data_IF_546394548869
#
_entry.id   IF_546394548869
#
_cell.length_a   1.000
_cell.length_b   1.000
_cell.length_c   1.000
_cell.angle_alpha   90.00
_cell.angle_beta   90.00
_cell.angle_gamma   90.00
#
_symmetry.space_group_name_H-M   'P 1'
#
loop_
_entity.id
_entity.type
_entity.pdbx_description
1 polymer ?
#
# COMPACT_ATOMS: atom_id res chain seq x y z
N UNK A 1 -10.58 -7.04 34.51
CA UNK A 1 -9.12 -6.48 34.90
C UNK A 1 -10.19 -5.95 36.22
N UNK A 2 -8.42 -6.67 36.91
CA UNK A 2 -9.05 -6.07 38.90
C UNK A 2 -8.93 -5.00 39.16
N UNK A 3 -9.17 -4.82 40.22
CA UNK A 3 -9.43 -3.27 41.08
C UNK A 3 -8.15 -3.24 41.33
N UNK A 4 -7.30 -4.22 41.96
CA UNK A 4 -5.58 -3.71 42.17
C UNK A 4 -4.53 -2.92 41.40
N UNK A 5 -4.94 -4.02 39.86
CA UNK A 5 -4.18 -3.59 38.71
C UNK A 5 -4.82 -2.18 38.36
N UNK A 6 -6.41 -2.05 38.41
CA UNK A 6 -6.69 -0.38 38.19
C UNK A 6 -6.14 0.70 38.52
N UNK A 7 -6.00 0.45 40.18
CA UNK A 7 -5.56 1.65 40.73
C UNK A 7 -3.68 1.64 40.99
N UNK A 8 -3.37 0.52 40.49
CA UNK A 8 -1.79 0.62 40.11
C UNK A 8 -1.63 1.65 38.85
N UNK A 9 -2.46 1.65 38.27
CA UNK A 9 -2.30 2.32 36.75
C UNK A 9 -2.85 3.97 37.17
N UNK A 10 -3.25 4.40 38.17
CA UNK A 10 -4.10 5.81 38.29
C UNK A 10 -2.96 6.83 38.04
N UNK A 11 -2.07 6.86 38.02
CA UNK A 11 -0.71 7.82 37.77
C UNK A 11 -0.83 7.46 36.26
N UNK A 12 0.17 6.58 35.97
CA UNK A 12 -0.35 6.35 34.27
C UNK A 12 -1.53 6.37 33.59
N UNK A 13 -2.57 6.40 33.90
CA UNK A 13 -3.54 6.96 32.80
C UNK A 13 -3.79 8.18 33.20
N UNK A 14 -3.78 9.19 34.38
CA UNK A 14 -4.12 10.50 34.32
C UNK A 14 -2.73 11.23 33.44
N UNK A 15 -1.53 10.76 33.12
CA UNK A 15 -0.63 10.91 32.52
C UNK A 15 -1.00 10.97 31.16
N UNK A 16 -1.74 9.99 30.99
CA UNK A 16 -1.60 9.16 29.26
C UNK A 16 -1.18 8.58 28.78
N UNK A 17 -0.16 8.25 29.67
CA UNK A 17 1.41 7.01 29.26
C UNK A 17 0.52 5.60 29.61
N UNK A 18 -0.35 4.99 29.21
CA UNK A 18 -0.66 3.78 28.99
C UNK A 18 -1.00 3.49 27.43
N UNK A 19 -0.66 2.00 27.53
CA UNK A 19 -0.71 1.74 25.79
C UNK A 19 -2.29 1.27 25.70
N UNK A 20 -2.95 1.55 24.23
CA UNK A 20 -4.16 1.56 23.79
C UNK A 20 -5.02 0.86 24.38
N UNK A 21 -4.23 -0.38 24.63
CA UNK A 21 -4.92 -1.59 24.81
C UNK A 21 -5.49 -1.51 26.43
N UNK A 22 -4.73 -1.18 27.12
CA UNK A 22 -4.56 -1.16 28.62
C UNK A 22 -5.30 -0.04 29.01
N UNK A 23 -5.82 0.86 28.44
CA UNK A 23 -6.23 2.29 28.37
C UNK A 23 -7.77 1.98 27.89
N UNK A 24 -8.31 1.07 27.18
CA UNK A 24 -10.10 0.64 26.55
C UNK A 24 -10.18 -0.62 27.68
N UNK A 25 -9.28 -1.54 28.51
CA UNK A 25 -9.95 -2.36 29.52
C UNK A 25 -9.75 -1.68 30.97
N UNK A 26 -8.85 -0.23 30.84
CA UNK A 26 -9.06 0.58 32.86
C UNK A 26 -10.96 1.56 32.45
N UNK A 27 -10.71 2.09 30.78
CA UNK A 27 -12.22 2.52 30.58
C UNK A 27 -13.59 1.75 31.10
N UNK A 28 -13.26 0.50 30.08
CA UNK A 28 -14.51 -1.06 30.26
C UNK A 28 -14.53 -1.19 32.11
N UNK A 29 -13.27 -1.01 32.67
CA UNK A 29 -13.43 -1.47 34.73
C UNK A 29 -13.86 0.12 35.17
N UNK A 30 -13.75 0.97 34.83
CA UNK A 30 -14.09 2.69 35.45
C UNK A 30 -15.25 3.10 35.00
N UNK A 31 -16.24 2.21 34.12
CA UNK A 31 -17.85 2.57 33.97
C UNK A 31 -18.40 0.72 34.24
N UNK A 32 -17.81 0.14 34.57
CA UNK A 32 -18.68 -0.98 34.98
C UNK A 32 -18.18 -0.94 36.93
N UNK A 33 -17.34 -0.42 37.46
CA UNK A 33 -17.02 -0.38 39.08
C UNK A 33 -17.09 0.90 39.88
N UNK A 34 -17.82 1.40 40.09
CA UNK A 34 -18.03 2.52 40.84
C UNK A 34 -16.81 2.79 41.96
N UNK A 35 -16.69 1.74 42.70
CA UNK A 35 -15.85 1.66 43.79
C UNK A 35 -14.05 2.07 43.04
N UNK A 36 -14.06 1.82 41.87
CA UNK A 36 -12.84 2.24 41.31
C UNK A 36 -12.98 3.95 40.58
N UNK A 37 -14.59 3.81 39.99
CA UNK A 37 -14.15 5.14 39.64
C UNK A 37 -14.17 6.34 40.51
N UNK A 38 -15.04 6.23 41.75
CA UNK A 38 -14.72 7.50 42.51
C UNK A 38 -13.70 7.56 43.17
N UNK A 39 -12.46 6.34 43.87
CA UNK A 39 -11.40 6.48 43.90
C UNK A 39 -10.26 7.13 43.28
N UNK A 40 -10.99 6.73 41.61
CA UNK A 40 -10.07 8.05 40.84
C UNK A 40 -10.05 9.21 40.85
N UNK A 41 -11.67 9.96 40.89
CA UNK A 41 -12.04 10.76 41.12
C UNK A 41 -11.26 11.44 42.65
N UNK A 42 -11.43 10.90 43.11
CA UNK A 42 -10.56 11.42 44.46
C UNK A 42 -9.21 11.56 44.39
N UNK A 43 -8.43 10.56 44.03
CA UNK A 43 -6.99 10.29 43.38
C UNK A 43 -6.48 11.86 42.37
N UNK A 44 -7.88 11.74 41.29
CA UNK A 44 -7.44 13.06 40.57
C UNK A 44 -7.56 14.54 40.91
N UNK A 45 -8.71 14.89 42.23
CA UNK A 45 -8.45 15.92 42.83
C UNK A 45 -6.92 16.14 43.94
N UNK A 46 -6.76 14.85 44.42
CA UNK A 46 -5.31 14.87 44.95
C UNK A 46 -4.04 15.43 44.13
N UNK A 47 -4.31 14.58 43.22
CA UNK A 47 -3.59 14.90 42.25
C UNK A 47 -3.02 16.04 41.47
N UNK A 48 -4.17 17.09 41.14
CA UNK A 48 -4.39 18.19 40.35
C UNK A 48 -3.99 19.21 41.76
N UNK A 49 -4.03 18.54 42.96
CA UNK A 49 -3.19 19.95 43.93
C UNK A 49 -1.84 19.87 43.99
N UNK A 50 -1.28 18.68 43.97
CA UNK A 50 0.06 18.75 43.71
C UNK A 50 0.91 19.02 42.06
N UNK A 51 -0.39 19.29 41.03
CA UNK A 51 -0.10 19.61 39.89
C UNK A 51 0.07 21.28 39.08
N UNK A 52 -0.03 21.77 39.99
CA UNK A 52 0.55 23.21 39.97
C UNK A 52 2.23 22.70 40.52
N UNK A 53 3.02 22.58 39.65
CA UNK A 53 4.42 22.76 39.34
C UNK A 53 4.78 23.51 38.49
N UNK A 54 4.60 24.47 38.87
CA UNK A 54 5.20 26.04 38.29
C UNK A 54 6.33 25.81 37.10
N UNK A 55 5.88 26.08 35.90
CA UNK A 55 6.80 25.63 34.56
C UNK A 55 7.86 26.34 35.08
N UNK A 56 8.72 25.05 35.37
CA UNK A 56 10.48 25.67 35.56
C UNK A 56 10.79 26.53 34.39
N UNK A 57 10.79 27.35 34.17
CA UNK A 57 11.37 28.29 32.79
C UNK A 57 12.47 27.50 32.22
N UNK A 58 12.84 26.82 31.70
CA UNK A 58 14.23 26.82 31.30
C UNK A 58 14.86 27.38 31.18
N UNK A 59 16.50 27.42 31.61
CA UNK A 59 17.58 28.54 31.46
C UNK A 59 17.59 28.70 29.95
N UNK A 60 17.61 29.96 29.74
CA UNK A 60 17.98 30.39 28.35
C UNK A 60 18.71 29.42 27.60
N UNK A 61 19.86 29.22 28.47
CA UNK A 61 20.73 28.49 27.17
C UNK A 61 20.89 27.07 27.30
N UNK A 62 19.70 26.49 27.56
CA UNK A 62 19.35 24.87 28.30
C UNK A 62 19.19 24.19 26.93
N UNK A 63 18.49 24.98 25.88
CA UNK A 63 18.48 24.50 24.69
C UNK A 63 20.12 24.64 23.90
N UNK A 64 20.46 25.10 23.85
CA UNK A 64 22.02 25.36 23.15
C UNK A 64 22.91 24.28 23.45
N UNK A 65 23.01 23.88 25.25
CA UNK A 65 23.93 22.72 25.57
C UNK A 65 23.24 21.51 25.24
N UNK A 66 22.01 21.38 25.23
CA UNK A 66 21.30 20.30 24.52
C UNK A 66 21.82 19.62 23.35
N UNK A 67 21.31 20.55 22.70
CA UNK A 67 21.90 20.55 21.11
C UNK A 67 23.22 20.31 20.83
N UNK A 68 23.97 20.69 21.42
CA UNK A 68 25.82 20.32 21.54
C UNK A 68 26.01 18.74 22.65
N UNK A 69 25.31 18.32 23.52
CA UNK A 69 25.49 17.35 23.87
C UNK A 69 24.28 16.27 22.89
N UNK A 70 23.60 16.56 22.54
CA UNK A 70 23.27 15.34 21.00
C UNK A 70 24.24 15.16 20.14
N UNK A 71 24.59 16.47 19.90
CA UNK A 71 25.48 16.31 18.30
C UNK A 71 27.58 16.07 18.80
N UNK A 72 27.66 16.02 20.03
CA UNK A 72 29.15 15.62 20.41
C UNK A 72 28.50 14.19 20.91
N UNK A 73 27.71 13.43 21.43
CA UNK A 73 27.13 11.86 21.17
C UNK A 73 26.63 11.55 19.81
N UNK A 74 26.24 12.22 18.81
CA UNK A 74 25.94 11.82 17.36
C UNK A 74 27.23 11.44 17.05
N UNK A 75 28.35 12.41 16.96
CA UNK A 75 29.55 12.55 16.38
C UNK A 75 30.58 11.30 16.95
N UNK A 76 30.30 11.13 18.18
CA UNK A 76 31.04 10.07 18.87
C UNK A 76 30.41 8.08 18.63
N UNK A 77 29.54 8.35 18.39
CA UNK A 77 29.01 7.19 17.22
C UNK A 77 29.05 6.87 16.40
N UNK A 78 30.76 6.62 16.09
CA UNK A 78 31.43 5.81 14.74
C UNK A 78 31.56 6.82 13.33
N UNK A 79 32.72 7.21 13.30
CA UNK A 79 32.81 7.99 11.90
C UNK A 79 32.81 6.62 10.73
N UNK A 80 32.76 5.29 10.91
CA UNK A 80 32.43 4.37 10.01
C UNK A 80 31.55 3.85 10.08
N UNK A 81 30.36 4.27 10.38
CA UNK A 81 28.98 4.47 9.70
C UNK A 81 28.15 5.28 8.98
N UNK A 82 28.93 6.50 9.23
CA UNK A 82 28.91 7.51 8.15
C UNK A 82 28.48 7.55 6.67
N UNK A 83 30.16 6.95 6.24
CA UNK A 83 30.40 6.21 4.48
C UNK A 83 29.48 5.63 4.51
N UNK A 84 28.57 4.53 5.16
CA UNK A 84 27.52 3.32 4.87
C UNK A 84 26.12 4.20 4.48
N UNK A 85 26.09 5.43 5.08
CA UNK A 85 24.63 5.88 4.91
C UNK A 85 24.72 6.89 4.41
N UNK A 86 26.08 7.67 3.79
CA UNK A 86 25.90 8.50 2.30
C UNK A 86 25.88 7.62 1.19
N UNK A 87 26.68 6.61 1.32
CA UNK A 87 26.31 5.30 0.15
C UNK A 87 24.60 5.16 0.00
N UNK A 88 24.22 4.85 0.85
CA UNK A 88 22.19 4.81 1.26
C UNK A 88 21.60 6.19 0.65
N UNK A 89 22.26 7.06 0.92
CA UNK A 89 21.31 8.55 -0.07
C UNK A 89 21.89 8.50 -1.29
N UNK A 90 22.82 7.73 -1.68
CA UNK A 90 23.12 7.78 -3.49
C UNK A 90 22.50 6.21 -3.84
N UNK A 91 22.12 5.66 -2.79
CA UNK A 91 21.01 4.42 -3.41
C UNK A 91 19.73 4.33 -4.19
N UNK A 92 19.18 5.81 -3.88
CA UNK A 92 18.05 6.33 -5.22
C UNK A 92 18.06 6.55 -5.84
N UNK A 93 19.13 6.71 -6.76
CA UNK A 93 18.80 6.92 -8.38
C UNK A 93 19.27 5.63 -9.06
N UNK A 94 20.06 4.71 -8.25
CA UNK A 94 21.11 3.36 -8.81
C UNK A 94 19.33 2.79 -9.05
N UNK A 95 18.55 2.45 -8.33
CA UNK A 95 17.37 1.47 -8.47
C UNK A 95 16.28 1.57 -9.71
N UNK A 96 16.41 3.47 -9.95
CA UNK A 96 15.98 3.37 -11.34
C UNK A 96 16.32 2.88 -12.69
N UNK A 97 18.14 3.32 -12.46
CA UNK A 97 18.60 2.86 -13.20
C UNK A 97 18.90 1.04 -13.97
N UNK A 98 18.73 0.53 -12.65
CA UNK A 98 18.98 -0.77 -12.46
C UNK A 98 17.71 -1.29 -12.99
N UNK A 99 16.44 -1.06 -12.75
CA UNK A 99 15.33 -1.31 -13.49
C UNK A 99 15.41 -0.84 -14.89
N UNK A 100 15.56 0.03 -15.60
CA UNK A 100 15.87 0.50 -16.92
C UNK A 100 16.42 -1.11 -17.69
N UNK A 101 18.12 -1.14 -16.68
CA UNK A 101 18.95 -2.60 -17.56
C UNK A 101 18.06 -3.44 -17.51
N UNK A 102 17.86 -3.68 -16.23
CA UNK A 102 16.83 -5.60 -16.59
C UNK A 102 15.96 -5.39 -17.62
N UNK A 103 15.29 -4.43 -17.70
CA UNK A 103 13.92 -4.34 -18.95
C UNK A 103 14.33 -3.70 -20.18
N UNK A 104 15.83 -3.74 -20.32
CA UNK A 104 16.48 -3.95 -21.49
C UNK A 104 17.15 -5.26 -22.36
N UNK A 105 17.28 -5.91 -20.84
CA UNK A 105 17.49 -7.62 -20.87
C UNK A 105 17.00 -8.20 -21.14
N UNK A 106 15.86 -7.84 -20.39
CA UNK A 106 14.67 -8.76 -20.67
C UNK A 106 14.16 -8.74 -22.26
N UNK A 107 13.71 -7.88 -22.68
CA UNK A 107 13.27 -6.90 -23.68
C UNK A 107 14.11 -7.91 -24.59
N UNK A 108 15.38 -7.53 -24.73
CA UNK A 108 16.62 -8.14 -26.20
C UNK A 108 16.50 -9.78 -26.07
N UNK A 109 16.18 -10.16 -24.34
CA UNK A 109 16.03 -11.96 -24.43
C UNK A 109 14.80 -12.23 -24.98
N UNK A 110 13.69 -11.65 -24.55
CA UNK A 110 12.29 -12.09 -25.66
C UNK A 110 12.16 -11.69 -26.78
N UNK A 111 13.18 -10.36 -27.35
CA UNK A 111 13.10 -9.99 -28.72
C UNK A 111 13.78 -11.04 -29.74
N UNK A 112 14.99 -11.88 -29.14
CA UNK A 112 15.46 -12.76 -29.43
C UNK A 112 15.09 -13.95 -29.80
N UNK A 113 14.05 -14.52 -29.17
CA UNK A 113 13.40 -15.73 -29.67
C UNK A 113 13.20 -15.59 -31.63
N UNK A 114 13.76 -16.56 -32.17
CA UNK A 114 13.72 -16.98 -33.43
C UNK A 114 12.08 -16.73 -33.65
N UNK A 115 11.18 -16.09 -34.10
CA UNK A 115 9.79 -16.70 -34.63
C UNK A 115 10.14 -17.74 -35.75
N UNK A 116 10.15 -18.96 -35.10
CA UNK A 116 9.67 -19.86 -36.17
C UNK A 116 7.94 -19.89 -36.62
N UNK A 117 8.44 -19.10 -37.72
CA UNK A 117 7.10 -18.61 -38.31
C UNK A 117 6.77 -19.18 -39.69
N UNK A 118 7.13 -20.42 -39.20
CA UNK A 118 6.93 -21.35 -40.70
C UNK A 118 5.89 -22.85 -40.50
N UNK A 119 4.82 -22.59 -39.81
CA UNK A 119 3.41 -22.82 -39.63
C UNK A 119 2.42 -21.84 -40.77
N UNK A 120 2.63 -20.30 -41.04
CA UNK A 120 1.33 -19.69 -41.69
C UNK A 120 1.66 -19.40 -42.54
N UNK A 121 2.28 -19.44 -42.88
CA UNK A 121 2.69 -19.22 -44.83
C UNK A 121 2.42 -20.40 -45.91
N UNK A 122 2.14 -21.77 -45.52
CA UNK A 122 1.71 -22.83 -46.23
C UNK A 122 0.47 -22.90 -46.48
N UNK A 123 -0.66 -22.36 -45.79
CA UNK A 123 -1.76 -22.20 -45.74
C UNK A 123 -2.75 -21.47 -46.79
N UNK A 124 -1.68 -20.34 -47.47
CA UNK A 124 -2.14 -19.03 -48.26
C UNK A 124 -2.61 -19.64 -49.79
N UNK A 125 -2.45 -20.83 -49.77
CA UNK A 125 -2.54 -21.21 -51.33
C UNK A 125 -4.18 -22.15 -51.10
N UNK A 126 -4.81 -21.82 -50.12
CA UNK A 126 -6.45 -23.02 -49.87
C UNK A 126 -7.29 -21.75 -49.51
N UNK A 127 -7.37 -20.44 -50.29
CA UNK A 127 -8.29 -19.07 -49.80
C UNK A 127 -9.73 -19.70 -49.66
N UNK A 128 -9.90 -20.02 -48.95
CA UNK A 128 -11.97 -20.29 -48.44
C UNK A 128 -11.84 -20.69 -46.83
N UNK A 129 -11.48 -20.21 -46.55
CA UNK A 129 -11.38 -20.63 -44.70
C UNK A 129 -11.36 -19.62 -43.66
N UNK A 130 -11.43 -18.01 -43.95
CA UNK A 130 -11.48 -16.78 -43.79
C UNK A 130 -13.03 -16.22 -43.43
N UNK A 131 -13.93 -16.92 -44.13
CA UNK A 131 -15.24 -16.12 -43.66
C UNK A 131 -15.99 -17.18 -42.86
N UNK A 132 -15.70 -18.40 -42.62
CA UNK A 132 -16.05 -19.40 -41.33
C UNK A 132 -16.10 -18.33 -40.11
N UNK A 133 -15.06 -18.25 -39.81
CA UNK A 133 -14.26 -18.46 -38.24
C UNK A 133 -14.61 -16.65 -38.06
N UNK A 134 -15.00 -15.77 -38.65
CA UNK A 134 -15.59 -14.45 -38.06
C UNK A 134 -17.21 -14.75 -37.86
N UNK A 135 -17.99 -15.76 -38.69
CA UNK A 135 -19.49 -16.08 -38.05
C UNK A 135 -19.59 -16.62 -36.96
N UNK A 136 -18.70 -17.34 -36.49
CA UNK A 136 -18.83 -18.09 -35.28
C UNK A 136 -18.63 -17.56 -34.60
N UNK A 137 -17.92 -16.37 -33.95
CA UNK A 137 -17.26 -15.29 -33.15
C UNK A 137 -19.16 -14.88 -32.85
N UNK A 138 -20.14 -14.64 -33.73
CA UNK A 138 -21.03 -13.67 -33.63
C UNK A 138 -22.25 -14.32 -33.38
N UNK A 139 -22.13 -15.76 -32.98
CA UNK A 139 -23.51 -16.53 -33.06
C UNK A 139 -24.70 -16.12 -34.25
N UNK A 140 -24.57 -16.02 -35.36
CA UNK A 140 -25.03 -16.00 -36.44
C UNK A 140 -26.04 -16.94 -37.10
N UNK A 141 -26.17 -17.80 -36.14
CA UNK A 141 -26.62 -19.47 -36.15
C UNK A 141 -28.27 -18.81 -36.30
N UNK A 142 -29.03 -17.92 -36.12
CA UNK A 142 -30.34 -17.80 -35.84
C UNK A 142 -30.95 -17.27 -37.33
N UNK A 143 -29.86 -16.89 -37.88
CA UNK A 143 -30.19 -16.14 -39.43
C UNK A 143 -30.28 -17.48 -40.21
N UNK A 144 -30.30 -18.25 -39.72
CA UNK A 144 -30.09 -19.69 -40.96
C UNK A 144 -31.84 -20.48 -40.68
N UNK A 145 -32.73 -19.74 -40.18
CA UNK A 145 -34.07 -20.19 -40.10
C UNK A 145 -35.11 -19.18 -40.86
N UNK A 146 -34.43 -18.06 -41.27
CA UNK A 146 -35.28 -17.24 -42.55
C UNK A 146 -35.61 -17.83 -43.53
N UNK A 147 -37.38 -17.71 -43.86
CA UNK A 147 -37.96 -18.58 -44.76
C UNK A 147 -37.33 -18.08 -46.28
N UNK A 148 -36.99 -19.15 -47.14
CA UNK A 148 -36.51 -18.65 -48.25
C UNK A 148 -37.29 -17.97 -49.36
N UNK A 149 -36.53 -16.06 -49.23
CA UNK A 149 -37.35 -15.33 -50.29
C UNK A 149 -36.67 -14.21 -49.67
N UNK A 150 -36.28 -13.89 -48.65
CA UNK A 150 -35.28 -12.79 -48.37
C UNK A 150 -34.61 -11.80 -49.38
N UNK A 151 -34.61 -10.75 -49.15
CA UNK A 151 -34.51 -9.39 -50.13
C UNK A 151 -32.53 -9.82 -50.13
N UNK A 152 -32.36 -10.64 -50.07
CA UNK A 152 -30.42 -11.06 -49.99
C UNK A 152 -30.15 -11.38 -51.29
N UNK A 153 -31.23 -12.33 -51.39
CA UNK A 153 -30.86 -13.31 -52.60
C UNK A 153 -31.26 -12.11 -54.03
N UNK A 154 -31.95 -11.16 -53.88
CA UNK A 154 -32.63 -10.37 -55.18
C UNK A 154 -31.53 -9.20 -55.13
N UNK A 155 -30.47 -8.74 -54.11
CA UNK A 155 -29.80 -7.76 -54.30
C UNK A 155 -28.66 -8.78 -54.98
N UNK A 156 -28.07 -9.66 -54.63
CA UNK A 156 -26.97 -10.50 -55.39
C UNK A 156 -26.90 -10.60 -56.19
N UNK A 157 -28.57 -10.87 -57.11
CA UNK A 157 -28.63 -11.13 -58.69
C UNK A 157 -28.31 -9.47 -59.04
N UNK A 158 -28.89 -8.43 -58.64
CA UNK A 158 -28.82 -7.63 -59.37
C UNK A 158 -27.00 -6.63 -59.58
N UNK A 159 -26.41 -7.38 -58.63
CA UNK A 159 -24.66 -6.70 -58.03
C UNK A 159 -23.56 -7.92 -59.53
N UNK A 160 -24.12 -9.83 -59.02
CA UNK A 160 -23.48 -9.83 -59.72
C UNK A 160 -23.90 -9.95 -61.57
N UNK A 161 -24.81 -9.28 -61.81
CA UNK A 161 -25.36 -9.19 -63.37
C UNK A 161 -24.87 -8.29 -64.16
N UNK A 162 -23.32 -8.65 -64.47
CA UNK A 162 -22.79 -7.54 -65.87
C UNK A 162 -21.66 -8.14 -66.54
#
# INVERSE_FOLDING_TARGET
>A
MNCKKVRNNFVLYIEKNLTGRVTKTMKVHLDSCKSCSRLLEEFTGFYSMLGEKDRIQPSPYFWNRLKQRIYEDEKAIHPVWSWLTELKQWARPANMIAVLIIGIVVGYMLGNFPQTNDQIVSQINGSDSTTQQVFDIYNMEELNDLPKGSLEATYFSMISGS
#
